data_IF_077752592928
#
_entry.id   IF_077752592928
#
_cell.length_a   1.000
_cell.length_b   1.000
_cell.length_c   1.000
_cell.angle_alpha   90.00
_cell.angle_beta   90.00
_cell.angle_gamma   90.00
#
_symmetry.space_group_name_H-M   'P 1'
#
loop_
_entity.id
_entity.type
_entity.pdbx_description
1 polymer ?
#
# COMPACT_ATOMS: atom_id res chain seq x y z
N UNK A 1 42.94 25.18 -9.28
CA UNK A 1 42.64 24.30 -8.39
C UNK A 1 42.10 22.92 -8.87
N UNK A 2 42.16 21.58 -9.75
CA UNK A 2 41.53 20.44 -10.23
C UNK A 2 41.36 19.24 -8.71
N UNK A 3 40.31 19.94 -8.49
CA UNK A 3 40.23 18.92 -7.47
C UNK A 3 39.87 17.70 -8.11
N UNK A 4 40.29 16.27 -7.22
CA UNK A 4 40.33 15.32 -8.15
C UNK A 4 39.36 15.00 -8.34
N UNK A 5 38.83 14.33 -9.53
CA UNK A 5 37.43 13.45 -10.06
C UNK A 5 37.28 12.24 -8.82
N UNK A 6 37.78 11.64 -8.56
CA UNK A 6 38.24 11.01 -7.14
C UNK A 6 36.70 11.51 -5.80
N UNK A 7 36.80 12.80 -5.15
CA UNK A 7 36.43 13.48 -4.64
C UNK A 7 35.44 13.52 -5.08
N UNK A 8 34.99 14.08 -6.53
CA UNK A 8 33.68 14.18 -6.44
C UNK A 8 32.52 12.95 -6.51
N UNK A 9 33.36 12.07 -6.87
CA UNK A 9 32.70 10.16 -7.13
C UNK A 9 32.26 10.18 -5.82
N UNK A 10 32.91 10.02 -4.89
CA UNK A 10 32.73 9.99 -3.64
C UNK A 10 31.51 10.61 -2.66
N UNK A 11 31.67 12.05 -3.22
CA UNK A 11 30.48 12.68 -2.32
C UNK A 11 29.24 12.23 -2.93
N UNK A 12 29.19 12.23 -4.76
CA UNK A 12 27.79 11.23 -5.22
C UNK A 12 27.43 9.98 -4.66
N UNK A 13 28.45 9.53 -4.21
CA UNK A 13 27.68 7.97 -3.74
C UNK A 13 27.23 8.46 -2.05
N UNK A 14 27.87 9.49 -1.77
CA UNK A 14 27.59 9.42 0.24
C UNK A 14 26.54 10.18 -0.03
N UNK A 15 26.06 11.13 -0.55
CA UNK A 15 24.90 11.39 -0.91
C UNK A 15 23.64 10.60 -1.05
N UNK A 16 23.59 9.68 -2.49
CA UNK A 16 22.83 8.55 -2.22
C UNK A 16 22.63 7.36 -1.21
N UNK A 17 23.68 7.23 -0.61
CA UNK A 17 23.67 6.26 0.50
C UNK A 17 22.95 6.73 1.93
N UNK A 18 23.45 8.36 2.18
CA UNK A 18 22.57 8.99 2.75
C UNK A 18 21.19 8.86 2.77
N UNK A 19 20.36 9.32 1.46
CA UNK A 19 19.40 9.52 0.71
C UNK A 19 18.41 8.02 1.09
N UNK A 20 19.60 7.06 0.58
CA UNK A 20 18.91 5.44 0.86
C UNK A 20 18.67 5.12 2.16
N UNK A 21 19.53 5.67 3.34
CA UNK A 21 19.82 5.09 4.50
C UNK A 21 18.17 5.91 5.03
N UNK A 22 18.79 7.55 5.03
CA UNK A 22 17.31 8.21 5.66
C UNK A 22 16.07 7.84 5.08
N UNK A 23 15.35 6.80 3.93
CA UNK A 23 14.35 5.91 3.40
C UNK A 23 14.56 4.88 4.21
N UNK A 24 14.89 3.73 4.82
CA UNK A 24 15.15 2.82 4.96
C UNK A 24 14.76 3.01 6.47
N UNK A 25 15.48 4.29 7.10
CA UNK A 25 15.37 4.11 8.57
C UNK A 25 13.85 5.05 9.04
N UNK A 26 13.50 5.79 7.67
CA UNK A 26 12.05 6.25 8.14
C UNK A 26 10.96 5.02 8.05
N UNK A 27 11.13 4.27 6.84
CA UNK A 27 9.89 3.15 6.60
C UNK A 27 10.50 2.17 8.46
N UNK A 28 11.36 1.63 8.23
CA UNK A 28 11.88 0.77 9.44
C UNK A 28 11.05 1.09 10.89
N UNK A 29 11.43 2.90 11.20
CA UNK A 29 11.28 3.38 12.74
C UNK A 29 10.13 4.43 12.31
N UNK A 30 10.04 5.03 11.37
CA UNK A 30 8.91 6.10 11.36
C UNK A 30 7.55 5.79 10.82
N UNK A 31 7.81 4.90 10.00
CA UNK A 31 6.20 4.65 9.42
C UNK A 31 5.93 2.81 9.18
N UNK A 32 6.63 2.10 9.72
CA UNK A 32 6.46 0.90 9.74
C UNK A 32 4.84 0.53 9.76
N UNK A 33 4.27 0.38 10.63
CA UNK A 33 2.63 0.24 10.44
C UNK A 33 1.88 0.61 9.62
N UNK A 34 2.40 1.78 8.47
CA UNK A 34 1.77 1.89 7.26
C UNK A 34 2.28 0.81 6.82
N UNK A 35 3.58 0.30 6.24
CA UNK A 35 3.85 -1.25 6.13
C UNK A 35 3.05 -2.25 6.11
N UNK A 36 3.39 -2.63 7.47
CA UNK A 36 2.34 -3.71 7.53
C UNK A 36 1.27 -3.38 7.40
N UNK A 37 0.24 -2.71 6.96
CA UNK A 37 -1.26 -2.44 7.32
C UNK A 37 -0.96 -2.85 5.64
N UNK A 38 -0.01 -2.38 4.65
CA UNK A 38 -0.52 -2.45 2.83
C UNK A 38 0.07 -3.77 2.79
N UNK A 39 0.53 -4.66 3.31
CA UNK A 39 0.67 -6.33 3.67
C UNK A 39 -0.51 -6.87 4.13
N UNK A 40 -1.13 -6.31 5.03
CA UNK A 40 -2.63 -6.73 5.17
C UNK A 40 -3.86 -6.39 4.56
N UNK A 41 -3.85 -5.70 3.45
CA UNK A 41 -4.73 -5.08 2.55
C UNK A 41 -4.09 -5.78 1.67
N UNK A 42 -3.53 -6.45 1.23
CA UNK A 42 -3.05 -7.61 0.02
C UNK A 42 -2.55 -8.61 0.10
N UNK A 43 -3.60 -9.56 -0.36
CA UNK A 43 -3.79 -10.89 -0.45
C UNK A 43 -3.06 -11.94 -2.23
N UNK A 44 -1.31 -11.89 -2.17
CA UNK A 44 -1.07 -13.11 -3.17
C UNK A 44 -1.28 -14.05 -2.98
N UNK A 45 -1.74 -14.91 -4.05
CA UNK A 45 -2.44 -16.38 -4.19
C UNK A 45 -1.53 -16.80 -4.75
N UNK A 46 -0.07 -18.03 -4.75
CA UNK A 46 0.47 -18.52 -5.69
C UNK A 46 -0.50 -19.81 -6.60
N UNK A 47 -1.43 -19.09 -7.21
CA UNK A 47 -2.16 -20.44 -7.86
C UNK A 47 -2.70 -19.77 -9.26
N UNK A 48 -2.50 -20.72 -10.27
CA UNK A 48 -2.82 -20.31 -11.82
C UNK A 48 -4.01 -19.58 -11.96
N UNK A 49 -5.17 -19.64 -11.32
CA UNK A 49 -6.24 -19.39 -11.29
C UNK A 49 -6.56 -17.89 -11.04
N UNK A 50 -5.59 -17.89 -9.97
CA UNK A 50 -5.50 -16.75 -9.50
C UNK A 50 -4.86 -15.78 -9.97
N UNK A 51 -3.83 -15.89 -10.54
CA UNK A 51 -2.36 -15.53 -11.72
C UNK A 51 -3.44 -14.56 -12.53
N UNK A 52 -3.65 -15.44 -13.47
CA UNK A 52 -4.92 -15.36 -14.54
C UNK A 52 -5.58 -13.90 -14.42
N UNK A 53 -6.05 -13.88 -13.19
CA UNK A 53 -7.20 -12.58 -12.47
C UNK A 53 -6.21 -11.42 -12.71
N UNK A 54 -4.99 -11.47 -12.74
CA UNK A 54 -4.27 -9.86 -12.79
C UNK A 54 -4.33 -9.38 -14.43
N UNK A 55 -4.49 -10.80 -15.53
CA UNK A 55 -4.50 -9.93 -17.02
C UNK A 55 -5.93 -9.12 -17.41
N UNK A 56 -6.85 -9.26 -16.17
CA UNK A 56 -8.55 -8.91 -16.36
C UNK A 56 -8.03 -7.01 -16.61
N UNK A 57 -7.21 -6.90 -15.67
CA UNK A 57 -6.95 -5.54 -15.56
C UNK A 57 -5.43 -4.84 -15.93
N UNK A 58 -5.43 -3.87 -16.61
CA UNK A 58 -4.29 -3.09 -16.39
C UNK A 58 -2.67 -3.37 -15.92
N UNK A 59 -1.73 -3.20 -15.92
CA UNK A 59 -0.34 -2.93 -14.60
C UNK A 59 0.16 -4.36 -14.67
N UNK A 60 0.07 -5.40 -15.42
CA UNK A 60 -0.54 -6.74 -15.27
C UNK A 60 0.78 -6.97 -14.50
N UNK A 61 2.07 -7.04 -14.95
CA UNK A 61 3.34 -6.98 -14.43
C UNK A 61 3.53 -6.54 -12.82
N UNK A 62 3.77 -5.12 -12.97
CA UNK A 62 3.98 -4.52 -12.08
C UNK A 62 3.53 -4.68 -10.54
N UNK A 63 1.56 -5.23 -10.82
CA UNK A 63 1.04 -5.55 -9.98
C UNK A 63 0.90 -6.91 -9.65
N UNK A 64 1.69 -8.21 -10.07
CA UNK A 64 1.96 -9.54 -9.73
C UNK A 64 3.05 -9.51 -9.46
N UNK A 65 4.10 -8.80 -9.35
CA UNK A 65 5.69 -8.34 -8.31
C UNK A 65 5.47 -8.18 -7.23
N UNK A 66 4.68 -6.75 -7.72
CA UNK A 66 4.56 -5.62 -5.90
C UNK A 66 3.62 -6.54 -4.94
N UNK A 67 2.58 -7.10 -5.36
CA UNK A 67 1.90 -7.87 -4.61
C UNK A 67 2.58 -9.41 -3.84
N UNK A 68 3.68 -10.15 -4.35
CA UNK A 68 3.80 -10.87 -4.16
C UNK A 68 5.58 -10.33 -3.11
N UNK A 69 6.08 -9.20 -3.60
CA UNK A 69 6.69 -8.44 -3.14
C UNK A 69 6.13 -8.00 -1.49
N UNK A 70 5.16 -7.31 -1.57
CA UNK A 70 4.37 -6.66 -0.46
C UNK A 70 3.96 -7.68 1.11
N UNK A 71 3.99 -9.41 0.63
CA UNK A 71 3.84 -10.36 1.38
C UNK A 71 4.79 -10.23 2.61
N UNK A 72 6.45 -9.84 2.07
CA UNK A 72 7.60 -9.76 3.07
C UNK A 72 7.41 -8.48 3.54
N UNK A 73 6.57 -7.62 3.90
CA UNK A 73 6.53 -6.24 4.69
C UNK A 73 6.42 -6.70 6.40
N UNK A 74 5.14 -7.97 5.90
CA UNK A 74 5.30 -8.25 7.51
C UNK A 74 6.37 -8.93 7.98
N UNK A 75 7.72 -8.87 7.86
CA UNK A 75 8.82 -8.91 8.47
C UNK A 75 9.36 -8.13 8.91
N UNK A 76 10.24 -7.79 10.12
CA UNK A 76 10.76 -6.68 10.95
C UNK A 76 11.49 -6.41 9.47
N UNK A 77 11.56 -4.95 9.08
CA UNK A 77 12.25 -4.27 8.60
C UNK A 77 12.37 -4.89 6.68
N UNK A 78 11.46 -5.82 6.47
CA UNK A 78 11.32 -6.51 5.69
C UNK A 78 11.14 -5.19 4.67
N UNK A 79 9.57 -4.76 4.76
CA UNK A 79 9.45 -3.87 3.94
C UNK A 79 10.24 -2.35 3.57
N UNK A 80 10.93 -1.92 4.62
CA UNK A 80 11.64 -0.91 4.06
C UNK A 80 13.03 -0.82 3.36
N UNK A 81 13.27 -2.37 3.67
CA UNK A 81 14.39 -2.82 2.75
C UNK A 81 13.95 -2.97 1.65
N UNK A 82 12.93 -3.45 1.13
CA UNK A 82 12.52 -4.12 -0.30
C UNK A 82 12.02 -2.48 -1.02
N UNK A 83 11.13 -1.45 -0.62
CA UNK A 83 11.43 -0.09 -0.64
C UNK A 83 12.74 0.54 -0.95
N UNK A 84 12.84 0.63 0.06
CA UNK A 84 14.64 0.86 -0.40
C UNK A 84 15.17 0.33 -1.58
N UNK A 85 15.09 -0.61 -1.83
CA UNK A 85 16.23 -1.18 -3.29
C UNK A 85 15.02 -0.76 -4.09
N UNK A 86 13.96 -0.71 -3.99
CA UNK A 86 12.92 -0.26 -5.33
C UNK A 86 13.07 1.23 -5.83
N UNK A 87 13.14 2.17 -4.75
CA UNK A 87 14.13 3.45 -4.70
C UNK A 87 15.41 3.06 -5.16
N UNK A 88 16.16 2.98 -5.04
CA UNK A 88 17.59 2.89 -5.76
C UNK A 88 17.48 2.23 -7.01
N UNK A 89 16.85 1.36 -7.28
CA UNK A 89 16.55 0.93 -8.67
C UNK A 89 15.55 1.88 -9.18
N UNK A 90 14.81 2.88 -9.05
CA UNK A 90 14.45 3.83 -9.69
C UNK A 90 15.74 4.91 -9.70
N UNK A 91 15.81 5.70 -8.19
CA UNK A 91 17.32 6.19 -8.56
C UNK A 91 18.23 6.20 -9.42
N UNK A 92 18.48 4.69 -9.98
CA UNK A 92 19.77 4.58 -10.57
C UNK A 92 19.13 4.48 -12.33
N UNK A 93 17.80 4.14 -12.49
CA UNK A 93 16.41 4.06 -14.34
C UNK A 93 16.71 5.64 -14.15
N UNK A 94 16.18 6.82 -13.86
CA UNK A 94 16.40 8.38 -13.54
C UNK A 94 17.66 9.08 -14.02
N UNK A 95 18.63 8.44 -12.77
CA UNK A 95 20.02 8.95 -13.14
C UNK A 95 20.55 8.47 -14.61
N UNK A 96 20.23 7.25 -15.17
CA UNK A 96 20.37 6.83 -16.43
C UNK A 96 20.19 7.24 -17.71
N UNK A 97 18.57 7.35 -17.31
CA UNK A 97 17.90 8.84 -18.25
C UNK A 97 18.31 9.72 -18.33
N UNK A 98 18.87 10.28 -17.15
CA UNK A 98 19.03 12.09 -17.12
C UNK A 98 20.63 11.68 -17.91
N UNK A 99 21.24 11.18 -17.76
CA UNK A 99 22.47 10.87 -18.69
C UNK A 99 22.72 10.68 -19.97
N UNK A 100 21.31 10.70 -20.63
CA UNK A 100 21.14 10.60 -22.29
C UNK A 100 20.88 12.04 -22.77
N UNK A 101 20.67 13.10 -21.82
CA UNK A 101 20.29 14.53 -22.25
C UNK A 101 22.09 15.48 -22.14
N UNK A 102 23.33 14.50 -22.22
CA UNK A 102 24.38 15.00 -22.19
C UNK A 102 25.49 16.11 -20.63
N UNK A 103 24.69 15.79 -19.70
CA UNK A 103 24.63 16.44 -18.70
C UNK A 103 25.88 15.97 -17.25
N UNK A 104 26.62 16.34 -16.69
CA UNK A 104 27.38 16.07 -15.80
C UNK A 104 27.19 14.97 -14.53
N UNK A 105 27.38 13.90 -14.73
CA UNK A 105 27.45 12.51 -13.46
C UNK A 105 26.97 13.21 -12.54
N UNK A 106 27.65 14.75 -11.74
CA UNK A 106 27.13 15.35 -10.95
C UNK A 106 25.31 15.44 -10.75
N UNK A 107 25.21 16.38 -11.92
CA UNK A 107 23.73 16.60 -11.60
C UNK A 107 23.04 16.06 -11.56
N UNK A 108 23.48 14.79 -12.49
CA UNK A 108 22.18 13.86 -12.93
C UNK A 108 22.13 13.29 -11.40
N UNK A 109 22.80 12.91 -10.72
CA UNK A 109 23.16 11.71 -9.49
C UNK A 109 21.81 12.55 -8.84
N UNK A 110 21.94 14.38 -8.60
CA UNK A 110 21.54 14.96 -7.59
C UNK A 110 20.03 14.91 -7.99
N UNK A 111 19.90 15.58 -9.37
CA UNK A 111 18.40 15.77 -9.75
C UNK A 111 17.49 14.62 -9.97
N UNK A 112 18.24 13.16 -9.77
CA UNK A 112 17.78 11.85 -9.94
C UNK A 112 17.09 11.51 -8.74
N UNK A 113 17.29 12.54 -7.25
CA UNK A 113 16.46 11.88 -6.49
C UNK A 113 15.30 12.54 -6.34
N UNK A 114 14.88 13.85 -6.87
CA UNK A 114 13.67 14.41 -6.66
C UNK A 114 12.87 13.21 -6.91
N UNK A 115 12.97 12.58 -8.46
CA UNK A 115 11.29 11.60 -8.63
C UNK A 115 11.26 10.57 -7.44
N UNK A 116 12.77 10.01 -6.79
CA UNK A 116 12.51 9.14 -5.98
C UNK A 116 11.58 9.72 -4.69
N UNK A 117 12.31 11.36 -4.01
CA UNK A 117 11.49 11.90 -2.61
C UNK A 117 10.24 11.49 -2.96
N UNK A 118 9.48 12.09 -4.27
CA UNK A 118 7.96 12.45 -5.08
C UNK A 118 7.45 10.55 -4.65
N UNK A 119 8.13 9.59 -5.11
CA UNK A 119 7.91 8.11 -4.86
C UNK A 119 7.93 7.58 -3.55
N UNK A 120 8.69 8.25 -2.53
CA UNK A 120 9.17 8.06 -1.13
C UNK A 120 7.71 8.85 -0.22
N UNK A 121 7.85 9.48 -0.60
CA UNK A 121 6.39 10.21 0.01
C UNK A 121 5.16 9.84 -0.24
N UNK A 122 4.71 9.79 -1.50
CA UNK A 122 3.77 8.51 -1.94
C UNK A 122 4.07 7.14 -1.24
N UNK A 123 4.48 6.86 -0.91
CA UNK A 123 4.34 5.40 -0.36
C UNK A 123 4.28 6.03 1.48
N UNK A 124 4.20 6.91 1.77
CA UNK A 124 3.69 7.32 3.00
C UNK A 124 1.99 7.16 3.13
N UNK A 125 1.42 7.15 2.03
CA UNK A 125 0.07 6.69 2.19
C UNK A 125 -0.06 5.51 2.22
N UNK A 126 -0.88 4.67 2.91
CA UNK A 126 -1.22 3.14 3.24
C UNK A 126 -1.99 2.47 1.32
N UNK A 127 -2.85 3.07 0.97
CA UNK A 127 -3.11 2.87 -0.44
C UNK A 127 -2.37 3.16 -1.95
N UNK A 128 -0.64 3.36 -1.58
CA UNK A 128 -0.02 3.81 -2.70
C UNK A 128 0.41 2.23 -2.80
N UNK A 129 0.34 1.73 -3.74
CA UNK A 129 0.70 0.17 -3.77
C UNK A 129 2.40 0.30 -4.13
N UNK A 130 3.37 -0.75 -3.30
CA UNK A 130 4.55 -1.19 -4.27
C UNK A 130 4.52 -1.11 -6.34
N UNK A 131 3.46 -1.77 -6.34
CA UNK A 131 2.97 -1.79 -8.07
C UNK A 131 3.60 -0.56 -8.59
N UNK A 132 3.40 0.71 -7.96
CA UNK A 132 3.09 2.01 -8.66
C UNK A 132 4.87 1.98 -9.35
N UNK A 133 5.51 2.30 -7.69
CA UNK A 133 6.55 2.50 -7.87
C UNK A 133 7.47 1.53 -9.09
N UNK A 134 7.59 0.07 -8.82
CA UNK A 134 7.88 -0.84 -9.80
C UNK A 134 7.75 -0.74 -11.49
N UNK A 135 6.73 0.04 -11.62
CA UNK A 135 5.83 0.40 -12.52
C UNK A 135 6.76 1.88 -13.56
N UNK A 136 7.32 2.85 -12.11
CA UNK A 136 7.71 3.86 -12.37
C UNK A 136 9.13 3.86 -12.27
N UNK A 137 9.77 2.24 -12.66
CA UNK A 137 11.16 1.74 -12.30
C UNK A 137 11.09 1.04 -13.64
N UNK A 138 10.30 0.57 -13.98
CA UNK A 138 10.35 -0.35 -15.38
C UNK A 138 9.68 0.61 -16.88
N UNK A 139 9.13 1.63 -16.38
CA UNK A 139 9.25 2.50 -17.31
C UNK A 139 10.26 3.39 -17.67
N UNK A 140 10.85 3.67 -16.80
CA UNK A 140 12.49 4.76 -16.46
C UNK A 140 13.53 3.97 -17.38
N UNK A 141 13.75 2.40 -17.20
CA UNK A 141 14.02 1.42 -17.66
C UNK A 141 14.28 1.35 -19.05
N UNK A 142 12.79 0.90 -19.59
CA UNK A 142 12.42 0.97 -20.93
C UNK A 142 12.84 2.06 -21.69
N UNK A 143 12.62 3.48 -21.05
CA UNK A 143 13.05 4.44 -22.06
C UNK A 143 14.45 4.42 -22.21
N UNK A 144 15.40 4.02 -21.33
CA UNK A 144 16.82 3.67 -20.84
C UNK A 144 17.07 3.17 -22.03
N UNK A 145 16.29 1.63 -21.78
CA UNK A 145 17.14 0.87 -22.85
C UNK A 145 16.59 1.52 -24.33
N UNK A 146 15.43 1.80 -24.50
CA UNK A 146 14.86 2.05 -26.23
C UNK A 146 15.88 3.67 -26.67
N UNK A 147 16.48 4.62 -25.46
CA UNK A 147 16.99 5.63 -25.89
C UNK A 147 18.56 5.35 -26.19
N UNK A 148 18.99 3.92 -26.08
CA UNK A 148 20.23 3.24 -26.33
C UNK A 148 20.06 2.90 -28.16
N UNK A 149 19.08 2.53 -28.60
CA UNK A 149 18.90 1.92 -29.82
C UNK A 149 19.04 2.99 -30.76
N UNK A 150 20.14 2.71 -31.93
CA UNK A 150 20.28 3.41 -33.54
C UNK A 150 19.32 4.09 -33.76
N UNK A 151 19.37 5.11 -34.63
CA UNK A 151 18.27 5.95 -34.90
C UNK A 151 17.63 5.28 -36.37
N UNK A 152 16.33 5.09 -36.56
CA UNK A 152 15.74 4.60 -37.78
C UNK A 152 14.33 4.45 -37.39
N UNK A 153 13.66 4.10 -38.17
CA UNK A 153 12.19 3.96 -38.39
C UNK A 153 11.93 2.92 -37.30
N UNK A 154 12.27 1.98 -37.51
CA UNK A 154 11.83 0.71 -36.36
C UNK A 154 12.29 1.56 -34.94
N UNK A 155 13.35 2.50 -34.59
CA UNK A 155 12.93 3.11 -32.93
C UNK A 155 11.81 3.74 -32.83
N UNK A 156 11.40 4.83 -33.75
CA UNK A 156 9.66 5.49 -33.29
C UNK A 156 8.85 4.19 -33.28
N UNK A 157 8.44 3.20 -34.16
CA UNK A 157 7.71 1.87 -34.27
C UNK A 157 7.75 1.24 -32.62
N UNK A 158 8.76 1.05 -32.29
CA UNK A 158 8.99 0.69 -31.17
C UNK A 158 8.47 1.27 -30.09
N UNK A 159 8.78 3.02 -30.21
CA UNK A 159 8.11 3.79 -28.93
C UNK A 159 6.77 3.70 -28.91
N UNK A 160 6.38 3.42 -29.98
CA UNK A 160 4.94 3.64 -30.01
C UNK A 160 4.35 2.04 -29.04
N UNK A 161 4.90 1.09 -29.89
CA UNK A 161 4.77 -0.05 -29.09
C UNK A 161 4.53 -0.19 -28.31
N UNK A 162 5.86 0.34 -27.35
CA UNK A 162 6.27 0.23 -25.41
C UNK A 162 4.93 1.23 -25.38
N UNK A 163 4.70 2.63 -25.62
CA UNK A 163 3.81 3.20 -25.24
C UNK A 163 2.39 2.55 -24.71
N UNK A 164 1.97 1.53 -25.13
CA UNK A 164 0.65 0.73 -25.85
C UNK A 164 1.23 -0.17 -24.42
N UNK A 165 2.38 -1.05 -24.58
CA UNK A 165 2.40 -2.39 -23.76
C UNK A 165 2.74 -1.91 -22.77
N UNK A 166 3.43 -0.59 -22.49
CA UNK A 166 3.82 -0.52 -21.03
C UNK A 166 3.00 -0.25 -20.29
N UNK A 167 1.50 0.49 -20.70
CA UNK A 167 0.29 0.73 -19.91
C UNK A 167 -0.32 -0.41 -19.55
N UNK A 168 -0.20 -1.71 -20.51
CA UNK A 168 -0.54 -3.49 -19.94
C UNK A 168 -0.11 -3.60 -19.30
N UNK A 169 1.15 -3.40 -19.69
CA UNK A 169 2.43 -4.08 -18.22
C UNK A 169 2.36 -3.44 -16.82
N UNK A 170 2.54 -2.01 -17.17
CA UNK A 170 2.75 -1.24 -15.73
C UNK A 170 1.83 -0.24 -15.21
N UNK A 171 0.95 0.02 -16.00
CA UNK A 171 -0.16 0.67 -15.49
C UNK A 171 -0.01 2.61 -15.65
N UNK A 172 -0.70 2.90 -14.79
CA UNK A 172 -0.50 4.61 -14.66
C UNK A 172 0.86 5.30 -15.51
N UNK A 173 1.92 4.51 -14.29
CA UNK A 173 3.07 4.91 -14.73
C UNK A 173 4.13 4.71 -16.01
N UNK A 174 3.40 4.09 -17.06
CA UNK A 174 3.72 4.01 -18.08
C UNK A 174 3.99 6.20 -19.01
N UNK A 175 3.28 6.70 -18.43
CA UNK A 175 3.08 8.10 -19.03
C UNK A 175 4.56 8.02 -18.29
N UNK A 176 5.54 7.76 -17.68
CA UNK A 176 7.13 8.06 -16.99
C UNK A 176 8.07 7.45 -18.09
N UNK A 177 7.61 6.68 -19.13
CA UNK A 177 7.90 6.70 -20.33
C UNK A 177 7.76 7.55 -21.29
N UNK A 178 6.53 7.94 -21.73
CA UNK A 178 6.01 8.85 -22.35
C UNK A 178 6.99 10.37 -22.40
N UNK A 179 7.11 11.16 -21.12
CA UNK A 179 7.73 11.98 -20.64
C UNK A 179 9.12 12.21 -20.80
N UNK A 180 9.98 10.92 -20.17
CA UNK A 180 11.11 10.81 -20.89
C UNK A 180 11.53 10.44 -22.46
N UNK A 181 10.63 9.95 -23.15
CA UNK A 181 10.90 9.97 -24.40
C UNK A 181 10.43 11.12 -25.45
N UNK A 182 9.14 12.22 -24.62
CA UNK A 182 9.18 13.15 -24.93
C UNK A 182 9.94 14.01 -25.26
N UNK A 183 10.48 14.32 -23.96
CA UNK A 183 11.76 15.09 -23.59
C UNK A 183 12.57 14.85 -24.61
N UNK A 184 13.30 14.00 -24.92
CA UNK A 184 14.34 13.43 -25.75
C UNK A 184 14.20 13.84 -27.24
N UNK A 185 12.74 13.48 -27.33
CA UNK A 185 12.68 13.83 -28.75
C UNK A 185 12.34 15.40 -29.27
N UNK A 186 11.79 16.26 -28.47
CA UNK A 186 12.12 17.33 -28.16
C UNK A 186 13.42 18.14 -28.57
N UNK A 187 14.59 17.43 -27.37
CA UNK A 187 15.30 18.30 -27.61
C UNK A 187 16.20 17.75 -28.79
N UNK A 188 15.79 16.50 -29.67
CA UNK A 188 15.99 16.40 -31.21
C UNK A 188 15.21 17.17 -32.36
N UNK A 189 14.60 18.09 -31.95
CA UNK A 189 13.63 19.42 -32.34
C UNK A 189 12.72 18.15 -33.70
N UNK A 190 12.34 16.97 -32.93
CA UNK A 190 11.10 15.93 -33.78
C UNK A 190 9.91 16.35 -32.83
N UNK A 191 9.42 17.23 -32.78
CA UNK A 191 7.99 18.21 -32.29
C UNK A 191 6.92 16.74 -33.08
N UNK A 192 7.20 17.01 -34.23
CA UNK A 192 5.63 15.72 -34.63
C UNK A 192 5.72 14.37 -33.98
N UNK A 193 6.81 13.51 -34.11
CA UNK A 193 6.94 12.59 -33.24
C UNK A 193 6.54 12.76 -31.98
N UNK A 194 7.21 13.40 -30.82
CA UNK A 194 6.51 13.60 -29.65
C UNK A 194 4.98 13.62 -29.53
N UNK A 195 4.58 14.68 -30.39
CA UNK A 195 2.73 14.64 -29.99
C UNK A 195 2.12 13.97 -30.57
N UNK A 196 2.97 12.67 -31.55
CA UNK A 196 1.92 11.96 -31.73
C UNK A 196 2.35 10.70 -30.36
N UNK A 197 3.66 10.72 -30.36
CA UNK A 197 3.39 9.60 -29.09
C UNK A 197 2.80 9.79 -28.07
N UNK A 198 2.69 11.46 -27.64
CA UNK A 198 1.88 12.05 -26.21
C UNK A 198 0.19 11.37 -27.13
N UNK A 199 -0.06 12.02 -28.05
CA UNK A 199 -1.49 11.80 -28.11
C UNK A 199 -2.03 10.26 -28.19
N UNK A 200 -0.90 9.42 -28.81
CA UNK A 200 -0.84 7.73 -28.51
C UNK A 200 -1.16 7.32 -26.92
N UNK A 201 -0.37 7.57 -26.55
CA UNK A 201 -0.64 7.31 -25.10
C UNK A 201 -1.76 7.63 -24.23
N UNK A 202 -2.39 8.58 -24.65
CA UNK A 202 -3.71 9.49 -23.92
C UNK A 202 -4.72 8.11 -24.62
N UNK A 203 -4.94 8.03 -25.78
CA UNK A 203 -5.75 7.16 -26.48
C UNK A 203 -6.09 6.04 -26.10
N UNK A 204 -4.60 5.26 -26.12
CA UNK A 204 -4.01 4.05 -25.92
C UNK A 204 -4.53 3.49 -24.21
N UNK A 205 -4.32 4.35 -23.55
CA UNK A 205 -4.85 4.00 -22.17
C UNK A 205 -6.38 4.19 -22.07
N UNK A 206 -7.09 4.91 -22.74
CA UNK A 206 -8.76 5.00 -22.54
C UNK A 206 -9.21 4.51 -23.40
N UNK A 207 -8.55 3.46 -24.28
CA UNK A 207 -8.97 2.44 -25.12
C UNK A 207 -8.62 0.97 -24.53
N UNK A 208 -7.60 1.04 -24.07
CA UNK A 208 -7.20 -0.58 -23.36
C UNK A 208 -8.15 -0.48 -21.97
N UNK A 209 -8.06 0.81 -21.16
CA UNK A 209 -8.79 0.71 -20.30
C UNK A 209 -10.21 0.33 -20.19
N UNK A 210 -10.80 1.11 -21.55
CA UNK A 210 -12.24 0.51 -21.80
C UNK A 210 -12.39 -1.35 -22.34
N UNK A 211 -11.31 -1.22 -22.77
CA UNK A 211 -11.20 -2.94 -23.44
C UNK A 211 -11.22 -4.00 -22.15
N UNK A 212 -10.73 -3.62 -20.76
CA UNK A 212 -10.61 -3.97 -19.69
C UNK A 212 -11.99 -3.64 -18.78
N UNK A 213 -12.94 -3.04 -19.58
CA UNK A 213 -14.30 -2.49 -18.17
C UNK A 213 -13.73 -1.96 -17.03
N UNK A 214 -12.61 -0.81 -17.54
CA UNK A 214 -12.24 0.15 -16.49
C UNK A 214 -13.13 1.57 -16.98
N UNK A 215 -13.42 2.22 -15.31
CA UNK A 215 -14.40 4.14 -16.10
C UNK A 215 -12.53 4.42 -16.36
N UNK A 216 -13.20 5.67 -17.26
CA UNK A 216 -12.71 6.57 -18.15
C UNK A 216 -11.69 7.44 -16.89
N UNK A 217 -12.19 7.57 -15.41
CA UNK A 217 -10.96 7.94 -14.72
C UNK A 217 -10.29 7.26 -13.94
N UNK A 218 -10.13 5.92 -13.74
CA UNK A 218 -9.59 4.84 -13.06
C UNK A 218 -8.62 4.41 -14.45
N UNK A 219 -8.88 4.39 -15.90
CA UNK A 219 -7.82 4.15 -16.47
C UNK A 219 -6.55 4.80 -16.83
N UNK A 220 -6.39 6.04 -16.04
CA UNK A 220 -5.13 7.08 -15.85
C UNK A 220 -4.86 6.51 -15.07
N UNK A 221 -5.53 6.13 -13.69
CA UNK A 221 -5.03 6.12 -12.37
C UNK A 221 -4.49 4.58 -12.16
N UNK A 222 -4.89 3.77 -12.30
CA UNK A 222 -4.90 2.36 -12.62
C UNK A 222 -3.23 1.91 -12.19
N UNK A 223 -2.99 1.23 -11.25
CA UNK A 223 -3.62 0.37 -10.60
C UNK A 223 -3.92 0.94 -8.88
N UNK A 224 -3.70 2.36 -8.65
CA UNK A 224 -4.71 3.18 -7.93
C UNK A 224 -6.05 3.11 -7.76
N UNK A 225 -6.50 2.69 -6.53
CA UNK A 225 -8.01 2.77 -6.67
C UNK A 225 -8.94 3.98 -5.95
N UNK A 226 -9.15 5.02 -6.36
CA UNK A 226 -10.03 5.91 -5.73
C UNK A 226 -11.18 5.59 -4.45
N UNK A 227 -11.09 6.71 -3.71
CA UNK A 227 -12.83 6.78 -3.13
C UNK A 227 -12.36 5.87 -1.45
N UNK A 228 -10.91 6.09 -0.60
CA UNK A 228 -11.24 5.93 0.44
C UNK A 228 -9.67 6.87 1.36
N UNK A 229 -8.78 6.77 1.51
CA UNK A 229 -7.31 7.37 2.26
C UNK A 229 -7.05 8.02 1.11
N UNK A 230 -6.74 7.39 -0.09
CA UNK A 230 -6.70 8.23 -1.09
C UNK A 230 -7.33 8.71 -2.22
N UNK A 231 -7.93 10.26 -1.89
CA UNK A 231 -9.09 10.70 -2.06
C UNK A 231 -8.70 11.67 -3.35
N UNK A 232 -7.28 11.92 -3.92
CA UNK A 232 -6.73 12.58 -4.78
C UNK A 232 -5.72 11.25 -5.95
N UNK A 233 -6.29 9.95 -6.59
CA UNK A 233 -5.55 9.94 -7.27
C UNK A 233 -4.56 10.21 -8.18
N UNK A 234 -4.65 11.33 -8.71
CA UNK A 234 -3.71 12.21 -9.68
C UNK A 234 -2.67 12.58 -8.74
N UNK A 235 -2.36 12.14 -7.71
CA UNK A 235 -1.31 12.57 -6.71
C UNK A 235 -0.51 12.03 -7.40
N UNK A 236 -0.03 10.44 -8.24
CA UNK A 236 1.18 9.76 -8.55
C UNK A 236 1.97 11.04 -9.87
N UNK A 237 0.81 11.97 -10.20
CA UNK A 237 1.34 12.58 -11.46
C UNK A 237 2.68 13.74 -10.55
N UNK A 238 2.84 13.55 -9.09
CA UNK A 238 3.79 14.42 -8.42
C UNK A 238 5.21 13.75 -8.51
N UNK A 239 5.31 12.61 -9.37
CA UNK A 239 6.48 11.41 -9.61
C UNK A 239 6.88 12.20 -11.18
N UNK A 240 6.01 12.11 -12.33
CA UNK A 240 6.22 12.65 -13.42
C UNK A 240 6.57 14.10 -13.21
N UNK A 241 6.03 14.95 -12.72
CA UNK A 241 6.23 16.42 -12.41
C UNK A 241 7.49 16.41 -11.75
N UNK A 242 8.10 15.73 -11.08
CA UNK A 242 9.59 15.45 -10.22
C UNK A 242 10.19 15.43 -11.59
N UNK A 243 9.81 14.27 -12.28
CA UNK A 243 10.88 13.95 -13.78
C UNK A 243 10.94 15.37 -14.79
N UNK A 244 9.81 16.00 -14.71
CA UNK A 244 9.47 17.23 -15.99
C UNK A 244 10.82 18.56 -15.17
N UNK A 245 10.75 18.67 -13.34
CA UNK A 245 11.46 19.70 -12.93
C UNK A 245 13.01 19.04 -13.22
N UNK A 246 13.25 17.79 -12.74
CA UNK A 246 14.45 17.28 -12.94
C UNK A 246 15.42 17.77 -14.23
N UNK A 247 14.36 17.84 -15.66
CA UNK A 247 14.55 17.20 -16.38
C UNK A 247 15.09 18.97 -16.92
N UNK A 248 14.20 20.32 -16.45
CA UNK A 248 14.36 21.30 -16.81
C UNK A 248 15.49 21.92 -15.86
N UNK A 249 16.08 20.92 -15.07
CA UNK A 249 17.02 21.58 -13.61
C UNK A 249 18.29 20.94 -13.98
N UNK A 250 18.26 20.59 -14.80
CA UNK A 250 19.72 19.36 -15.33
C UNK A 250 20.15 20.70 -16.35
N UNK A 251 19.51 21.84 -17.37
CA UNK A 251 19.72 22.95 -18.15
C UNK A 251 21.03 23.87 -17.10
N UNK A 252 20.30 23.58 -15.78
CA UNK A 252 21.10 25.30 -15.08
C UNK A 252 22.57 24.58 -14.73
N UNK A 253 22.89 23.22 -14.87
CA UNK A 253 23.90 22.47 -14.63
C UNK A 253 24.63 22.93 -13.87
N UNK A 254 23.75 23.35 -12.47
CA UNK A 254 24.23 23.68 -11.03
C UNK A 254 23.59 22.84 -10.00
N UNK A 255 24.78 21.75 -9.96
CA UNK A 255 24.36 20.26 -8.70
C UNK A 255 23.76 20.80 -7.53
N UNK A 256 24.02 22.00 -7.02
CA UNK A 256 23.27 22.50 -5.67
C UNK A 256 22.03 23.33 -5.26
N UNK A 257 21.78 23.25 -6.76
CA UNK A 257 20.25 23.87 -6.87
C UNK A 257 19.30 23.03 -6.69
N UNK A 258 19.50 21.91 -7.42
CA UNK A 258 19.20 20.42 -7.29
C UNK A 258 18.91 19.65 -5.92
N UNK A 259 20.22 19.67 -5.13
CA UNK A 259 20.12 19.36 -3.87
C UNK A 259 19.12 20.26 -2.94
N UNK A 260 18.82 21.96 -2.73
CA UNK A 260 18.12 22.35 -2.28
C UNK A 260 17.02 22.30 -2.73
N UNK A 261 16.88 21.57 -4.02
CA UNK A 261 15.09 21.64 -4.57
C UNK A 261 14.64 20.01 -4.09
N UNK A 262 15.79 18.70 -3.52
CA UNK A 262 15.39 17.84 -3.06
C UNK A 262 15.42 17.69 -1.67
N UNK A 263 16.26 19.05 -0.93
CA UNK A 263 15.74 19.11 0.57
C UNK A 263 14.70 19.78 0.40
N UNK A 264 14.20 20.32 -0.07
CA UNK A 264 12.96 21.19 0.09
C UNK A 264 11.70 20.64 -0.32
N UNK A 265 12.04 19.41 -1.16
CA UNK A 265 10.52 18.38 -1.67
C UNK A 265 10.81 16.98 -0.47
N UNK A 266 11.59 16.90 -0.36
CA UNK A 266 11.97 16.03 1.17
C UNK A 266 10.86 16.55 2.67
N UNK A 267 11.12 18.01 2.66
CA UNK A 267 10.44 18.32 4.05
C UNK A 267 9.03 18.90 3.54
N UNK A 268 8.91 18.62 2.25
CA UNK A 268 7.58 19.31 1.82
C UNK A 268 6.99 17.70 2.06
N UNK A 269 7.12 16.93 1.62
CA UNK A 269 6.78 15.84 1.15
C UNK A 269 6.39 15.25 2.75
N UNK A 270 7.20 14.83 3.71
CA UNK A 270 7.16 14.60 5.05
C UNK A 270 5.92 15.95 5.69
N UNK A 271 6.02 17.02 5.19
CA UNK A 271 4.99 17.43 6.00
C UNK A 271 3.51 17.77 5.61
N UNK A 272 3.49 17.42 4.26
CA UNK A 272 2.00 17.46 3.48
C UNK A 272 1.50 16.32 3.31
N UNK A 273 2.56 15.02 3.36
CA UNK A 273 1.60 13.48 2.98
C UNK A 273 1.53 12.73 3.85
N UNK A 274 2.84 12.91 5.07
CA UNK A 274 2.18 11.61 5.95
C UNK A 274 1.80 12.51 7.55
N UNK A 275 1.00 11.49 7.66
CA UNK A 275 0.00 12.11 8.88
C UNK A 275 0.43 10.72 10.12
N UNK A 276 0.76 11.73 11.16
CA UNK A 276 1.35 11.08 12.03
C UNK A 276 0.44 10.37 12.77
N UNK A 277 -0.79 11.17 12.87
CA UNK A 277 -2.42 10.53 13.42
C UNK A 277 -2.20 9.21 12.52
N UNK A 278 -2.37 9.10 11.45
CA UNK A 278 -2.61 8.08 10.54
C UNK A 278 -2.10 6.76 11.16
N UNK A 279 -0.44 6.70 11.13
CA UNK A 279 0.23 5.99 11.72
C UNK A 279 0.46 5.51 12.85
N UNK A 280 -0.41 6.52 13.98
CA UNK A 280 -0.89 6.10 15.46
C UNK A 280 -1.97 5.01 15.58
N UNK A 281 -3.23 5.32 14.78
CA UNK A 281 -3.85 4.66 14.73
C UNK A 281 -3.86 3.55 14.18
N UNK A 282 -2.88 3.75 13.14
CA UNK A 282 -2.59 2.03 12.27
C UNK A 282 -1.63 1.22 12.89
N UNK A 283 -0.76 1.66 14.08
CA UNK A 283 0.24 1.22 14.61
C UNK A 283 -0.99 -0.01 16.14
N UNK A 284 -1.88 0.48 16.48
CA UNK A 284 -3.00 0.17 17.26
C UNK A 284 -3.99 -0.89 16.95
N UNK A 285 -4.28 -0.67 15.55
CA UNK A 285 -4.64 -1.66 14.74
C UNK A 285 -3.80 -3.41 14.44
N UNK A 286 -2.83 -2.45 14.25
CA UNK A 286 -1.53 -3.62 13.93
C UNK A 286 -1.21 -4.47 15.41
N UNK A 287 -0.72 -3.98 16.35
CA UNK A 287 -0.72 -4.03 17.64
C UNK A 287 -1.76 -5.26 17.77
N UNK A 288 -2.59 -5.34 17.76
CA UNK A 288 -3.42 -6.03 17.65
C UNK A 288 -3.79 -7.27 17.01
N UNK A 289 -3.75 -7.42 16.06
CA UNK A 289 -3.33 -8.22 14.76
C UNK A 289 -2.16 -9.07 14.85
N UNK A 290 -0.96 -8.79 15.70
CA UNK A 290 0.13 -9.09 16.09
C UNK A 290 -0.11 -9.78 17.72
N UNK A 291 -1.24 -9.84 18.37
CA UNK A 291 -1.56 -10.10 19.66
C UNK A 291 -0.49 -9.82 20.93
N UNK A 292 -0.33 -8.00 20.65
CA UNK A 292 0.69 -7.59 21.69
C UNK A 292 -0.29 -6.64 22.04
N UNK A 293 -1.12 -6.96 23.14
CA UNK A 293 -2.25 -6.10 23.92
C UNK A 293 -1.58 -5.19 24.87
N UNK A 294 -0.26 -5.76 25.58
CA UNK A 294 0.65 -4.15 26.56
C UNK A 294 0.79 -3.48 25.52
N UNK A 295 1.31 -3.20 24.22
CA UNK A 295 1.84 -2.50 23.93
C UNK A 295 0.69 -1.27 23.13
N UNK A 296 -0.31 -1.69 22.76
CA UNK A 296 -1.76 -0.86 22.60
C UNK A 296 -1.74 -0.09 24.02
N UNK A 297 -1.95 -0.52 25.50
CA UNK A 297 -2.21 0.51 26.53
C UNK A 297 -1.00 1.22 26.84
N UNK A 298 0.49 1.05 26.53
CA UNK A 298 0.96 1.84 26.63
C UNK A 298 1.59 2.81 25.52
N UNK A 299 1.22 2.65 24.10
CA UNK A 299 0.43 3.85 22.88
C UNK A 299 -0.44 4.39 23.42
N UNK A 300 -1.34 3.94 24.12
CA UNK A 300 -2.39 5.18 23.97
C UNK A 300 -2.44 5.82 25.58
N UNK A 301 -1.89 5.54 26.28
CA UNK A 301 -1.00 6.46 27.74
C UNK A 301 0.18 7.71 27.03
N UNK A 302 0.91 7.03 26.28
CA UNK A 302 1.76 8.01 25.58
C UNK A 302 1.35 8.44 24.73
N UNK A 303 -0.12 8.82 23.96
CA UNK A 303 -0.51 9.47 23.07
C UNK A 303 -1.81 9.93 23.04
N UNK A 304 -2.30 9.89 24.26
CA UNK A 304 -3.66 10.50 25.34
C UNK A 304 -4.36 11.68 24.34
N UNK A 305 -3.15 12.71 23.91
CA UNK A 305 -3.33 13.63 23.08
C UNK A 305 -4.31 13.54 22.03
N UNK A 306 -4.03 12.90 21.03
CA UNK A 306 -4.58 12.51 19.68
C UNK A 306 -5.72 12.85 19.71
N UNK A 307 -6.48 12.06 20.55
CA UNK A 307 -7.91 11.67 20.69
C UNK A 307 -8.72 10.80 18.99
N UNK A 308 -7.82 9.95 19.11
CA UNK A 308 -8.35 9.18 17.46
C UNK A 308 -9.47 7.98 18.25
N UNK A 309 -10.44 7.90 16.98
CA UNK A 309 -11.71 6.80 17.43
C UNK A 309 -11.02 5.67 17.39
N UNK A 310 -10.23 5.22 16.27
CA UNK A 310 -9.55 3.93 16.05
C UNK A 310 -9.13 3.40 17.46
N UNK A 311 -7.90 4.32 18.33
CA UNK A 311 -7.22 4.41 19.28
C UNK A 311 -8.04 3.46 20.51
N UNK A 312 -8.93 4.78 20.78
CA UNK A 312 -10.03 4.53 21.73
C UNK A 312 -10.86 2.94 21.73
N UNK A 313 -11.38 2.67 20.30
CA UNK A 313 -11.13 1.59 19.95
C UNK A 313 -10.31 0.03 20.77
N UNK A 314 -9.46 -0.26 19.87
CA UNK A 314 -8.63 -0.98 20.44
C UNK A 314 -7.94 -1.13 21.84
N UNK A 315 -7.81 -0.07 22.64
CA UNK A 315 -7.45 -0.15 23.76
C UNK A 315 -9.06 -0.26 24.70
N UNK A 316 -10.29 -0.08 24.36
CA UNK A 316 -11.38 -0.35 24.82
C UNK A 316 -11.76 -1.79 24.87
N UNK A 317 -11.20 -2.21 23.63
CA UNK A 317 -11.23 -3.58 23.15
C UNK A 317 -10.26 -4.44 24.05
N UNK A 318 -8.92 -4.19 23.94
CA UNK A 318 -8.03 -4.52 25.36
C UNK A 318 -8.64 -4.59 26.94
N UNK A 319 -8.79 -3.47 27.06
CA UNK A 319 -9.79 -3.47 28.99
C UNK A 319 -10.57 -4.18 28.77
N UNK A 320 -11.63 -4.49 27.75
CA UNK A 320 -12.75 -5.57 27.84
C UNK A 320 -12.53 -6.57 27.88
N UNK A 321 -11.20 -7.02 27.21
CA UNK A 321 -10.87 -8.47 27.37
C UNK A 321 -10.25 -9.24 28.39
N UNK A 322 -9.50 -7.84 29.15
CA UNK A 322 -8.76 -7.56 30.58
C UNK A 322 -10.04 -8.46 31.99
N UNK A 323 -11.50 -7.84 31.21
CA UNK A 323 -12.13 -7.23 32.60
C UNK A 323 -11.80 -5.82 33.09
N UNK A 324 -11.43 -5.16 32.67
CA UNK A 324 -11.04 -3.79 33.59
C UNK A 324 -11.12 -2.39 32.64
N UNK A 325 -12.41 -2.55 31.94
CA UNK A 325 -12.94 -1.66 31.11
C UNK A 325 -13.33 -0.95 32.27
N UNK A 326 -14.71 -1.05 32.90
CA UNK A 326 -15.50 -0.33 33.31
C UNK A 326 -14.40 0.38 34.57
N UNK A 327 -13.39 -0.07 35.26
CA UNK A 327 -12.26 0.77 35.87
C UNK A 327 -11.53 2.03 34.91
N UNK A 328 -11.49 1.91 33.81
CA UNK A 328 -10.47 2.68 33.01
C UNK A 328 -11.46 3.48 32.00
N UNK A 329 -12.36 2.91 31.98
CA UNK A 329 -13.14 3.46 30.67
C UNK A 329 -13.34 5.19 31.02
N UNK A 330 -13.33 5.66 31.90
CA UNK A 330 -13.41 7.84 32.10
C UNK A 330 -11.71 8.10 32.26
N UNK A 331 -10.77 7.34 32.54
CA UNK A 331 -9.38 7.78 32.50
C UNK A 331 -8.66 8.02 30.66
N UNK A 332 -9.19 7.40 29.70
CA UNK A 332 -9.22 7.68 28.52
C UNK A 332 -10.02 8.39 27.95
N UNK A 333 -10.41 8.85 26.37
CA UNK A 333 -10.63 9.69 25.39
C UNK A 333 -11.78 8.77 25.18
N UNK A 334 -13.06 8.93 25.43
CA UNK A 334 -13.94 8.77 24.88
C UNK A 334 -14.92 8.91 23.61
N UNK A 335 -15.06 8.21 22.25
CA UNK A 335 -15.65 9.33 21.61
C UNK A 335 -17.37 8.76 21.60
N UNK A 336 -18.07 8.61 22.66
CA UNK A 336 -19.34 7.73 22.60
C UNK A 336 -19.41 6.59 21.84
N UNK A 337 -20.50 6.56 21.35
CA UNK A 337 -21.12 5.01 20.77
C UNK A 337 -19.61 4.87 19.26
N UNK A 338 -18.67 5.16 18.89
CA UNK A 338 -17.66 5.03 18.50
C UNK A 338 -16.11 4.70 19.17
N UNK A 339 -16.60 4.13 20.54
CA UNK A 339 -15.39 3.90 21.54
C UNK A 339 -15.31 1.99 21.47
N UNK A 340 -16.46 1.54 21.08
CA UNK A 340 -16.17 0.13 20.93
C UNK A 340 -16.91 -0.50 20.13
N UNK A 341 -18.13 -0.60 19.93
CA UNK A 341 -19.37 -0.43 18.97
C UNK A 341 -19.61 -0.08 17.86
N UNK A 342 -18.40 -0.39 16.45
CA UNK A 342 -18.55 0.63 15.17
C UNK A 342 -19.94 0.00 14.70
N UNK A 343 -20.34 1.57 14.09
CA UNK A 343 -21.44 0.99 13.47
C UNK A 343 -20.81 1.03 12.29
N UNK A 344 -21.41 -0.35 11.49
CA UNK A 344 -20.47 -0.50 9.66
C UNK A 344 -21.26 -0.36 9.10
N UNK A 345 -21.31 0.60 7.80
CA UNK A 345 -22.13 0.54 6.71
C UNK A 345 -21.24 0.04 5.43
N UNK A 346 -21.47 0.66 4.02
CA UNK A 346 -21.34 0.58 2.71
C UNK A 346 -20.41 1.96 2.52
N UNK A 347 -20.83 2.84 3.54
CA UNK A 347 -19.38 4.30 3.23
C UNK A 347 -18.73 4.55 4.47
N UNK A 348 -18.36 3.01 5.49
CA UNK A 348 -17.36 3.41 6.53
C UNK A 348 -15.90 2.59 5.85
N UNK A 349 -15.59 2.47 4.85
CA UNK A 349 -14.26 1.74 4.87
C UNK A 349 -13.87 0.70 5.52
N UNK A 350 -12.89 0.00 4.71
CA UNK A 350 -12.07 -1.61 5.32
C UNK A 350 -11.94 -1.14 6.67
N UNK A 351 -10.87 0.11 7.15
CA UNK A 351 -10.42 0.00 8.34
C UNK A 351 -11.47 0.00 9.56
N UNK A 352 -12.95 0.64 9.62
CA UNK A 352 -13.70 0.47 10.31
C UNK A 352 -14.33 -1.04 10.30
N UNK A 353 -14.63 -1.70 9.52
CA UNK A 353 -15.01 -2.87 8.61
C UNK A 353 -13.89 -4.06 9.32
N UNK A 354 -13.32 -4.04 9.25
CA UNK A 354 -12.26 -4.99 9.75
C UNK A 354 -12.04 -4.67 11.82
N UNK A 355 -11.88 -3.00 11.52
CA UNK A 355 -11.71 -3.18 13.34
C UNK A 355 -13.39 -3.66 13.98
N UNK A 356 -14.46 -3.70 13.41
CA UNK A 356 -15.91 -3.84 13.83
C UNK A 356 -15.84 -5.45 13.82
N UNK A 357 -14.85 -6.38 13.10
CA UNK A 357 -15.57 -7.58 12.89
C UNK A 357 -14.59 -8.12 14.68
N UNK A 358 -13.28 -7.48 15.06
CA UNK A 358 -12.74 -8.01 15.54
C UNK A 358 -13.05 -7.74 17.55
N UNK A 359 -14.56 -6.70 17.62
CA UNK A 359 -14.78 -6.85 19.15
C UNK A 359 -16.15 -7.73 18.83
N UNK A 360 -17.06 -7.70 18.02
CA UNK A 360 -18.15 -8.56 17.87
C UNK A 360 -17.11 -10.01 17.84
N UNK A 361 -16.38 -10.87 17.48
CA UNK A 361 -16.02 -11.53 17.33
C UNK A 361 -15.30 -12.12 18.75
N UNK A 362 -14.90 -11.03 19.58
CA UNK A 362 -13.98 -11.32 21.23
C UNK A 362 -16.20 -11.11 22.07
N UNK A 363 -16.49 -10.44 21.88
CA UNK A 363 -18.32 -10.11 22.34
C UNK A 363 -18.76 -12.19 22.17
N UNK A 364 -18.47 -12.77 21.20
CA UNK A 364 -18.73 -14.00 20.37
C UNK A 364 -19.99 -13.76 19.82
N UNK A 365 -20.39 -12.73 19.03
CA UNK A 365 -21.27 -12.25 17.87
C UNK A 365 -20.65 -12.94 16.97
N UNK A 366 -20.42 -14.15 16.25
CA UNK A 366 -20.08 -14.26 15.31
C UNK A 366 -20.57 -14.48 13.72
N UNK A 367 -22.04 -13.88 14.09
CA UNK A 367 -22.97 -13.74 12.88
C UNK A 367 -22.47 -12.10 12.17
N UNK A 368 -22.35 -11.52 13.48
CA UNK A 368 -22.13 -9.78 12.83
C UNK A 368 -20.55 -9.83 12.34
N UNK A 369 -19.73 -10.51 13.11
CA UNK A 369 -18.39 -10.51 12.65
C UNK A 369 -18.15 -11.34 11.44
N UNK A 370 -18.92 -11.86 11.29
CA UNK A 370 -18.49 -12.40 9.57
C UNK A 370 -19.12 -11.45 8.85
N UNK A 371 -20.17 -11.22 8.83
CA UNK A 371 -20.83 -9.66 7.88
C UNK A 371 -20.07 -8.25 7.96
N UNK A 372 -19.27 -8.17 9.31
CA UNK A 372 -18.21 -6.83 9.43
C UNK A 372 -16.76 -7.57 8.53
N UNK A 373 -16.82 -8.96 8.54
CA UNK A 373 -15.09 -9.18 8.08
C UNK A 373 -15.66 -9.41 6.54
N UNK A 374 -17.04 -10.08 5.72
CA UNK A 374 -17.48 -9.51 4.69
C UNK A 374 -16.89 -8.53 3.63
N UNK A 375 -17.76 -7.52 4.84
CA UNK A 375 -17.81 -6.31 4.11
C UNK A 375 -16.31 -5.23 3.86
N UNK A 376 -15.77 -6.02 5.17
CA UNK A 376 -14.59 -5.43 4.77
C UNK A 376 -13.20 -6.12 3.67
N UNK A 377 -13.94 -7.03 3.29
CA UNK A 377 -13.61 -7.93 2.18
C UNK A 377 -13.79 -7.31 1.14
N UNK A 378 -14.70 -6.68 1.18
CA UNK A 378 -15.67 -6.14 -0.49
C UNK A 378 -14.69 -4.59 -0.39
N UNK A 379 -14.51 -4.00 0.75
CA UNK A 379 -13.92 -2.48 0.62
C UNK A 379 -12.26 -2.68 0.58
N UNK A 380 -11.65 -4.14 0.77
CA UNK A 380 -10.24 -4.08 0.20
C UNK A 380 -9.93 -3.94 -1.17
N UNK A 381 -8.70 -3.38 -1.41
CA UNK A 381 -8.22 -3.37 -2.37
C UNK A 381 -8.20 -4.85 -3.13
N UNK A 382 -8.48 -5.22 -4.70
CA UNK A 382 -8.96 -5.80 -4.97
C UNK A 382 -9.69 -7.46 -4.34
N UNK A 383 -10.21 -6.66 -3.47
CA UNK A 383 -11.21 -7.79 -2.41
C UNK A 383 -10.53 -8.72 -1.88
N UNK A 384 -9.14 -8.54 -1.71
CA UNK A 384 -8.70 -9.52 -1.23
C UNK A 384 -7.07 -9.26 -0.19
N UNK A 385 -7.58 -9.42 1.12
CA UNK A 385 -6.72 -9.12 2.24
C UNK A 385 -6.14 -10.56 3.05
N UNK A 386 -4.91 -10.04 3.25
CA UNK A 386 -4.29 -11.09 4.13
C UNK A 386 -5.34 -11.13 5.50
N UNK A 387 -5.24 -10.58 6.03
CA UNK A 387 -5.96 -10.29 7.61
C UNK A 387 -7.32 -10.74 7.81
N UNK A 388 -7.64 -10.08 6.74
CA UNK A 388 -9.55 -10.37 6.22
C UNK A 388 -9.56 -12.30 5.60
N UNK A 389 -9.01 -12.40 5.41
CA UNK A 389 -8.57 -13.94 5.15
C UNK A 389 -8.56 -14.65 6.33
N UNK A 390 -7.10 -14.11 7.28
CA UNK A 390 -7.06 -14.88 8.73
C UNK A 390 -8.49 -14.70 9.41
N UNK A 391 -9.00 -13.16 10.03
CA UNK A 391 -10.40 -13.19 10.32
C UNK A 391 -11.09 -14.39 10.24
N UNK A 392 -11.49 -14.94 8.86
CA UNK A 392 -12.34 -15.77 7.85
C UNK A 392 -12.30 -16.68 8.76
N UNK A 393 -11.11 -17.80 8.46
CA UNK A 393 -10.77 -18.74 9.39
C UNK A 393 -10.80 -18.65 10.74
N UNK A 394 -10.66 -17.67 11.45
CA UNK A 394 -10.82 -17.61 13.23
C UNK A 394 -12.35 -17.80 13.37
N UNK A 395 -13.15 -16.86 12.53
CA UNK A 395 -14.47 -16.74 12.53
C UNK A 395 -15.44 -18.52 12.74
N UNK A 396 -14.93 -18.90 11.86
CA UNK A 396 -14.96 -20.17 10.69
C UNK A 396 -14.93 -21.45 11.56
N UNK A 397 -13.78 -21.55 12.00
CA UNK A 397 -12.81 -22.62 13.41
C UNK A 397 -14.18 -22.26 14.23
N UNK A 398 -14.09 -21.06 14.94
CA UNK A 398 -15.43 -20.97 16.17
C UNK A 398 -16.54 -21.20 15.94
N UNK A 399 -17.15 -21.06 15.30
CA UNK A 399 -18.70 -21.40 14.54
C UNK A 399 -18.91 -22.75 14.46
N UNK A 400 -17.80 -23.38 13.80
CA UNK A 400 -17.58 -24.84 13.33
C UNK A 400 -17.56 -25.39 11.86
N UNK A 401 -17.93 -23.74 11.43
CA UNK A 401 -18.32 -23.98 9.87
C UNK A 401 -16.40 -24.58 9.34
N UNK A 402 -16.30 -25.92 8.96
CA UNK A 402 -15.23 -26.67 8.69
C UNK A 402 -14.70 -26.14 6.96
N UNK A 403 -16.38 -26.08 6.10
CA UNK A 403 -16.03 -26.02 4.80
C UNK A 403 -15.08 -23.98 4.70
N UNK A 404 -16.03 -23.52 5.18
CA UNK A 404 -15.44 -22.06 5.00
C UNK A 404 -14.00 -22.11 5.12
N UNK A 405 -13.80 -22.62 6.73
CA UNK A 405 -12.25 -22.37 6.84
C UNK A 405 -11.39 -22.99 6.38
N UNK A 406 -11.70 -24.05 5.76
CA UNK A 406 -10.56 -24.76 4.64
C UNK A 406 -10.39 -24.27 3.53
N UNK A 407 -11.37 -23.79 2.52
CA UNK A 407 -11.44 -22.60 1.73
C UNK A 407 -10.29 -21.42 1.45
N UNK A 408 -10.16 -20.62 3.30
CA UNK A 408 -9.53 -19.49 3.31
C UNK A 408 -8.00 -19.69 3.65
N UNK A 409 -8.18 -21.18 4.56
CA UNK A 409 -6.88 -22.12 4.65
C UNK A 409 -5.89 -22.46 3.43
N UNK A 410 -6.84 -22.75 2.34
CA UNK A 410 -6.49 -23.05 0.61
C UNK A 410 -5.57 -21.98 0.36
N UNK A 411 -6.42 -20.61 0.71
CA UNK A 411 -5.58 -19.25 -0.01
C UNK A 411 -4.42 -19.31 0.35
N UNK A 412 -4.80 -19.06 2.01
CA UNK A 412 -3.11 -18.80 2.84
C UNK A 412 -2.01 -19.54 2.94
N UNK A 413 -2.30 -21.01 2.42
CA UNK A 413 -1.16 -21.89 2.65
C UNK A 413 -0.51 -21.46 0.78
N UNK A 414 -1.68 -20.95 -0.13
CA UNK A 414 -0.15 -20.76 -1.05
C UNK A 414 -0.02 -19.49 -1.27
N UNK A 415 0.25 -18.72 0.31
CA UNK A 415 1.52 -17.26 0.06
C UNK A 415 2.84 -17.80 0.70
N UNK A 416 3.80 -17.16 0.37
CA UNK A 416 4.86 -17.08 0.85
C UNK A 416 4.89 -16.95 2.75
N UNK A 417 4.35 -16.33 3.12
CA UNK A 417 4.25 -15.89 4.57
C UNK A 417 3.35 -16.01 5.07
N UNK A 418 2.02 -16.27 4.63
CA UNK A 418 1.24 -17.22 5.96
C UNK A 418 0.94 -18.99 5.61
N UNK A 419 1.70 -19.22 5.03
CA UNK A 419 1.78 -20.83 4.88
C UNK A 419 1.87 -21.51 5.99
N UNK A 420 2.93 -21.35 6.82
CA UNK A 420 3.01 -22.15 8.09
C UNK A 420 1.95 -21.74 8.76
N UNK A 421 1.43 -20.35 9.30
CA UNK A 421 0.23 -19.98 9.80
C UNK A 421 -1.16 -20.77 9.55
N UNK A 422 -1.26 -20.97 8.14
CA UNK A 422 -2.52 -21.58 7.63
C UNK A 422 -2.50 -22.69 7.74
N UNK A 423 -1.11 -23.55 7.41
CA UNK A 423 -0.93 -25.03 7.83
C UNK A 423 -0.96 -25.90 9.28
N UNK A 424 -0.50 -24.92 10.13
CA UNK A 424 -0.98 -24.87 11.53
C UNK A 424 -2.32 -24.96 11.68
N UNK A 425 -3.11 -23.89 11.58
CA UNK A 425 -4.44 -23.55 11.92
C UNK A 425 -5.35 -24.84 11.03
N UNK A 426 -4.88 -25.23 9.80
CA UNK A 426 -5.43 -26.61 9.50
C UNK A 426 -5.27 -28.06 9.84
N UNK A 427 -4.20 -27.60 10.84
CA UNK A 427 -3.54 -29.27 11.61
C UNK A 427 -4.76 -29.02 12.65
N UNK A 428 -4.73 -28.18 13.36
CA UNK A 428 -5.92 -27.70 14.45
C UNK A 428 -7.63 -27.90 14.04
N UNK A 429 -7.37 -27.82 12.85
CA UNK A 429 -9.17 -28.06 12.12
C UNK A 429 -9.26 -29.59 11.99
N UNK A 430 -8.24 -30.13 11.72
CA UNK A 430 -8.12 -31.44 11.65
C UNK A 430 -8.25 -31.96 12.83
N UNK A 431 -7.35 -31.83 13.69
CA UNK A 431 -7.55 -32.77 15.07
C UNK A 431 -8.83 -32.62 16.06
N UNK A 432 -9.72 -31.54 15.55
CA UNK A 432 -10.73 -30.84 16.15
C UNK A 432 -10.34 -29.98 17.43
N UNK A 433 -9.14 -29.84 17.85
CA UNK A 433 -8.34 -28.45 18.62
C UNK A 433 -8.98 -26.94 18.10
N UNK A 434 -9.91 -26.67 18.66
CA UNK A 434 -10.52 -25.05 18.61
C UNK A 434 -9.31 -24.60 19.30
N UNK A 435 -9.22 -23.38 18.74
CA UNK A 435 -8.19 -22.23 19.49
C UNK A 435 -9.68 -21.32 19.76
N UNK A 436 -9.60 -21.63 21.68
CA UNK A 436 -10.48 -21.13 22.71
C UNK A 436 -11.70 -21.54 23.35
N UNK A 437 -11.88 -22.48 24.04
CA UNK A 437 -13.32 -22.89 24.53
C UNK A 437 -13.66 -21.32 25.17
N UNK A 438 -12.79 -20.61 25.93
CA UNK A 438 -13.09 -19.10 26.04
C UNK A 438 -14.35 -18.41 25.26
N UNK A 439 -13.98 -18.01 23.35
CA UNK A 439 -14.82 -17.45 22.88
C UNK A 439 -16.13 -18.52 22.46
N UNK A 440 -15.87 -19.57 22.75
CA UNK A 440 -16.53 -20.43 22.70
C UNK A 440 -17.92 -20.35 23.62
N UNK A 441 -17.37 -20.02 24.76
CA UNK A 441 -18.23 -20.15 26.10
C UNK A 441 -19.01 -18.92 25.79
N UNK A 442 -18.41 -17.70 25.14
CA UNK A 442 -19.11 -16.60 24.76
C UNK A 442 -20.35 -16.51 23.91
N UNK A 443 -20.58 -18.01 22.58
CA UNK A 443 -21.42 -18.06 21.55
C UNK A 443 -22.97 -17.81 22.22
N UNK A 444 -23.41 -17.12 21.17
CA UNK A 444 -24.86 -16.35 21.46
C UNK A 444 -25.76 -17.85 20.89
N UNK A 445 -26.22 -18.36 21.80
CA UNK A 445 -27.25 -19.87 21.88
C UNK A 445 -28.40 -19.57 20.90
N UNK A 446 -28.85 -18.56 20.24
CA UNK A 446 -29.76 -18.13 19.89
C UNK A 446 -29.66 -17.19 18.67
N UNK A 447 -29.84 -17.62 17.15
CA UNK A 447 -29.08 -17.12 16.39
C UNK A 447 -30.12 -15.53 15.90
N UNK A 448 -30.33 -14.36 16.66
CA UNK A 448 -30.86 -13.38 16.50
C UNK A 448 -30.22 -12.48 15.33
N UNK A 449 -30.94 -12.38 14.18
CA UNK A 449 -30.26 -11.34 13.18
C UNK A 449 -30.36 -9.57 13.85
N UNK A 450 -29.80 -9.52 14.29
CA UNK A 450 -29.92 -8.38 15.23
C UNK A 450 -28.57 -7.36 14.34
N UNK A 451 -29.73 -6.26 13.30
CA UNK A 451 -29.17 -4.86 12.74
C UNK A 451 -28.07 -4.50 13.41
N UNK A 452 -27.01 -4.09 13.00
CA UNK A 452 -25.81 -3.31 13.67
C UNK A 452 -26.56 -2.18 13.79
N UNK A 453 -27.28 -1.90 13.37
CA UNK A 453 -28.12 -0.50 13.15
C UNK A 453 -28.80 0.03 14.61
N UNK A 454 -28.97 -1.37 15.56
CA UNK A 454 -29.99 -1.45 16.44
C UNK A 454 -29.01 -2.11 18.23
N UNK A 455 -28.17 -1.52 18.37
CA UNK A 455 -27.33 -1.93 19.21
C UNK A 455 -28.14 -2.44 20.68
N UNK A 456 -29.06 -1.79 21.42
CA UNK A 456 -29.76 -2.17 22.42
C UNK A 456 -30.47 -3.54 21.80
N UNK A 457 -31.27 -3.76 21.15
CA UNK A 457 -31.34 -5.39 20.91
C UNK A 457 -30.36 -5.96 21.09
N UNK A 458 -29.56 -6.04 20.70
CA UNK A 458 -28.09 -6.76 20.20
C UNK A 458 -27.79 -7.12 21.76
N UNK A 459 -27.69 -5.92 22.38
CA UNK A 459 -27.10 -6.21 23.97
C UNK A 459 -27.82 -6.73 24.52
N UNK A 460 -29.06 -6.72 24.56
CA UNK A 460 -30.51 -7.45 25.62
C UNK A 460 -30.37 -8.74 25.12
N UNK A 461 -30.14 -9.43 23.95
CA UNK A 461 -30.02 -10.54 23.47
C UNK A 461 -29.08 -11.56 23.58
N UNK A 462 -27.56 -10.61 23.89
CA UNK A 462 -26.23 -11.03 24.30
C UNK A 462 -26.72 -11.46 25.81
N UNK A 463 -27.21 -10.62 26.48
CA UNK A 463 -27.48 -10.53 28.33
C UNK A 463 -28.17 -11.99 28.44
N UNK A 464 -29.49 -11.77 27.67
CA UNK A 464 -30.23 -13.17 27.90
C UNK A 464 -29.74 -14.49 27.65
N UNK A 465 -28.84 -14.43 26.36
CA UNK A 465 -28.24 -15.56 26.09
C UNK A 465 -26.87 -16.49 26.82
N UNK A 466 -26.65 -15.01 27.82
CA UNK A 466 -25.22 -15.47 28.46
C UNK A 466 -26.00 -15.89 30.12
N UNK A 467 -26.77 -15.10 30.53
CA UNK A 467 -27.38 -15.16 32.10
C UNK A 467 -28.75 -16.16 32.07
#
# INVERSE_FOLDING_TARGET
MKVSTTKWRFWQVAIVVVAMATCWCWFAFGAPYTLYTKEQLVLFVADWTAVLDYFARPAVLSSIVGDYLTQFYLLICGGATILTIVAALLWWGVRSALRRFDVPSQNATVWALLPVVAEVALNCHVEYPLAMTLGAVAATWSFVAWARMGDGVCKWLLAMLLAVVLYWAVGAHAMMFVVLSVAWLCRQRRWGWALTLMLLAVVAEMVVGRMLYLPASQAYCYPLIENYMFQHCQLFLLTEAAVVVALIGISLRRAWIGALAVVMASIAGVAAIFDDTMEYWLGMSCEYYFNRKERILERADENWERKSYVATYYTNLVLAERGELGEYLTENYQPATYGLLLDVDESSGYCYAMAAADATAAIGDMAEAQRATLLAMTFSPHQRSSRVAKKMVEIAMTVGDKELAEKFLWQLERTALHREWAAKRRAELVSGAVPSDEVRANLVEKDGFVGANNWYPALYALVEANG
#
